data_IF_892944761266
#
_entry.id   IF_892944761266
#
_cell.length_a   1.000
_cell.length_b   1.000
_cell.length_c   1.000
_cell.angle_alpha   90.00
_cell.angle_beta   90.00
_cell.angle_gamma   90.00
#
_symmetry.space_group_name_H-M   'P 1'
#
loop_
_entity.id
_entity.type
_entity.pdbx_description
1 polymer ?
#
# COMPACT_ATOMS: atom_id res chain seq x y z
N UNK A 1 -11.31 -14.46 -8.83
CA UNK A 1 -10.84 -13.96 -7.51
C UNK A 1 -11.41 -13.77 -6.36
N UNK A 2 -11.37 -14.13 -5.54
CA UNK A 2 -12.18 -13.31 -4.36
C UNK A 2 -11.22 -12.86 -3.71
N UNK A 3 -11.88 -11.66 -4.13
CA UNK A 3 -11.14 -10.04 -3.38
C UNK A 3 -11.41 -9.73 -2.14
N UNK A 4 -12.13 -10.99 -1.40
CA UNK A 4 -12.36 -10.35 0.17
C UNK A 4 -10.75 -11.05 0.58
N UNK A 5 -9.94 -11.76 0.20
CA UNK A 5 -8.76 -12.18 0.95
C UNK A 5 -7.70 -11.75 0.31
N UNK A 6 -7.38 -11.11 -1.10
CA UNK A 6 -6.75 -10.43 -1.38
C UNK A 6 -6.46 -9.15 -0.46
N UNK A 7 -7.79 -8.65 -0.39
CA UNK A 7 -7.82 -7.71 0.37
C UNK A 7 -7.41 -6.99 1.78
N UNK A 8 -7.79 -9.05 2.27
CA UNK A 8 -8.02 -8.97 3.73
C UNK A 8 -5.99 -8.88 4.31
N UNK A 9 -5.16 -9.42 3.36
CA UNK A 9 -3.50 -9.45 2.54
C UNK A 9 -3.23 -8.41 2.98
N UNK A 10 -3.96 -7.69 1.84
CA UNK A 10 -3.52 -6.39 2.16
C UNK A 10 -3.49 -5.30 2.89
N UNK A 11 -4.58 -5.25 3.76
CA UNK A 11 -4.69 -4.29 5.21
C UNK A 11 -4.34 -4.70 6.06
N UNK A 12 -3.73 -6.08 6.20
CA UNK A 12 -2.53 -6.73 7.05
C UNK A 12 -1.32 -6.27 6.81
N UNK A 13 -1.18 -6.31 5.52
CA UNK A 13 0.74 -5.46 5.33
C UNK A 13 0.67 -4.04 5.54
N UNK A 14 -0.93 -3.32 5.40
CA UNK A 14 -0.67 -1.41 5.73
C UNK A 14 -0.57 -1.41 7.41
N UNK A 15 -1.38 -2.46 7.79
CA UNK A 15 -0.97 -2.07 9.05
C UNK A 15 0.41 -2.60 9.79
N UNK A 16 1.01 -3.66 9.08
CA UNK A 16 2.65 -3.93 9.18
C UNK A 16 3.60 -2.75 8.98
N UNK A 17 3.03 -2.22 7.94
CA UNK A 17 3.73 -1.08 7.66
C UNK A 17 3.82 0.25 8.36
N UNK A 18 2.39 0.53 9.57
CA UNK A 18 2.67 1.34 10.45
C UNK A 18 3.39 1.25 11.21
N UNK A 19 3.53 -0.12 12.13
CA UNK A 19 4.37 -0.93 12.62
C UNK A 19 5.99 -0.45 12.45
N UNK A 20 6.50 -1.00 11.26
CA UNK A 20 7.58 -0.68 10.78
C UNK A 20 7.90 0.82 10.84
N UNK A 21 6.97 1.56 10.23
CA UNK A 21 7.65 2.75 10.25
C UNK A 21 7.22 3.63 11.42
N UNK A 22 6.46 3.50 12.51
CA UNK A 22 7.05 3.67 13.71
C UNK A 22 8.33 3.47 14.58
N UNK A 23 8.58 1.83 14.24
CA UNK A 23 10.17 1.75 14.03
C UNK A 23 11.04 2.11 13.77
N UNK A 24 10.79 3.36 13.04
CA UNK A 24 11.94 4.08 12.06
C UNK A 24 12.39 3.79 11.15
N UNK A 25 11.13 2.50 10.47
CA UNK A 25 11.72 1.66 9.17
C UNK A 25 10.38 2.18 8.09
N UNK A 26 10.25 3.08 7.63
CA UNK A 26 9.40 3.58 7.18
C UNK A 26 9.01 2.39 5.32
N UNK A 27 10.36 1.90 4.79
CA UNK A 27 10.19 1.89 3.67
C UNK A 27 9.73 0.11 3.88
N UNK A 28 9.90 -0.64 4.75
CA UNK A 28 9.84 -1.96 5.05
C UNK A 28 9.05 -2.88 4.27
N UNK A 29 7.76 -2.66 4.13
CA UNK A 29 6.62 -3.42 3.40
C UNK A 29 6.73 -2.99 1.79
N UNK A 30 7.46 -1.54 1.20
CA UNK A 30 7.41 -1.12 0.23
C UNK A 30 7.62 -1.97 -0.90
N UNK A 31 8.62 -2.44 -0.62
CA UNK A 31 9.28 -3.62 -2.17
C UNK A 31 8.51 -4.61 -2.11
N UNK A 32 8.11 -5.18 -1.81
CA UNK A 32 6.83 -6.12 -1.54
C UNK A 32 5.85 -5.73 -1.69
N UNK A 33 4.94 -5.09 -1.48
CA UNK A 33 4.06 -4.52 -1.64
C UNK A 33 3.97 -3.98 -3.20
N UNK A 34 5.40 -3.28 -4.07
CA UNK A 34 5.46 -2.72 -5.34
C UNK A 34 5.28 -4.32 -5.90
N UNK A 35 6.51 -5.56 -5.33
CA UNK A 35 6.31 -6.71 -6.61
C UNK A 35 5.26 -7.41 -6.82
N UNK A 36 4.56 -7.21 -5.53
CA UNK A 36 3.02 -8.25 -5.64
C UNK A 36 2.15 -7.17 -6.41
N UNK A 37 1.83 -6.08 -6.63
CA UNK A 37 0.58 -5.48 -6.93
C UNK A 37 0.82 -4.86 -8.51
N UNK A 38 2.53 -4.73 -8.87
CA UNK A 38 2.76 -4.62 -10.57
C UNK A 38 2.74 -6.07 -11.03
N UNK A 39 2.87 -7.18 -10.00
CA UNK A 39 2.26 -8.43 -11.21
C UNK A 39 1.27 -9.06 -11.13
N UNK A 40 0.24 -8.78 -9.90
CA UNK A 40 -1.06 -8.79 -9.75
C UNK A 40 -1.80 -7.74 -11.01
N UNK A 41 -1.40 -6.66 -11.21
CA UNK A 41 -1.35 -5.46 -12.84
C UNK A 41 -1.46 -5.76 -13.95
N UNK A 42 -0.08 -6.41 -13.87
CA UNK A 42 0.45 -7.23 -15.38
C UNK A 42 -0.80 -8.76 -15.67
N UNK A 43 -0.86 -9.43 -14.83
CA UNK A 43 -1.98 -10.62 -14.92
C UNK A 43 -2.86 -10.61 -15.75
N UNK A 44 -4.09 -9.18 -14.91
CA UNK A 44 -5.00 -8.74 -14.66
C UNK A 44 -5.83 -7.86 -16.23
N UNK A 45 -4.41 -7.11 -16.39
CA UNK A 45 -4.39 -5.71 -16.77
C UNK A 45 -3.62 -6.06 -18.11
N UNK A 46 -2.74 -6.77 -18.37
CA UNK A 46 -1.58 -7.09 -19.59
C UNK A 46 -0.56 -5.94 -19.15
N UNK A 47 -0.07 -5.63 -20.68
CA UNK A 47 0.92 -4.32 -20.26
C UNK A 47 0.44 -2.87 -19.87
N UNK A 48 -1.25 -3.16 -19.40
CA UNK A 48 -1.78 -1.34 -19.65
C UNK A 48 -0.81 -1.00 -18.73
N UNK A 49 0.02 0.18 -19.11
CA UNK A 49 0.89 1.30 -18.85
C UNK A 49 0.12 2.44 -17.63
N UNK A 50 -1.21 2.50 -17.48
CA UNK A 50 -1.73 3.36 -17.07
C UNK A 50 -1.99 3.07 -15.32
N UNK A 51 -2.40 1.82 -15.10
CA UNK A 51 -3.23 1.07 -13.87
C UNK A 51 -1.52 0.79 -13.09
N UNK A 52 -0.03 0.03 -14.15
CA UNK A 52 1.38 0.00 -13.53
C UNK A 52 1.49 1.46 -12.44
N UNK A 53 1.48 2.53 -13.24
CA UNK A 53 1.83 4.02 -12.81
C UNK A 53 1.17 4.87 -12.05
N UNK A 54 0.02 4.17 -11.44
CA UNK A 54 -0.94 4.43 -10.80
C UNK A 54 -0.89 3.74 -9.78
N UNK A 55 -0.64 2.81 -9.47
CA UNK A 55 -0.16 1.66 -8.78
C UNK A 55 1.36 2.49 -7.50
N UNK A 56 2.25 2.85 -8.65
CA UNK A 56 3.35 3.49 -8.31
C UNK A 56 3.40 4.54 -7.50
N UNK A 57 2.30 5.15 -7.96
CA UNK A 57 1.95 6.61 -7.60
C UNK A 57 0.84 6.85 -5.98
N UNK A 58 0.54 5.89 -5.99
CA UNK A 58 -0.05 5.05 -4.67
C UNK A 58 0.89 4.85 -3.57
N UNK A 59 1.75 3.88 -3.78
CA UNK A 59 2.85 3.45 -3.34
C UNK A 59 4.10 4.77 -2.99
N UNK A 60 4.12 5.80 -3.50
CA UNK A 60 4.52 6.67 -3.39
C UNK A 60 4.06 7.89 -2.25
N UNK A 61 3.14 7.85 -2.45
CA UNK A 61 1.88 8.78 -1.63
C UNK A 61 2.11 8.16 -0.24
N UNK A 62 2.35 6.97 0.02
CA UNK A 62 1.95 5.64 1.17
C UNK A 62 3.01 5.78 1.94
N UNK A 63 4.50 5.95 1.10
CA UNK A 63 6.03 6.21 1.38
C UNK A 63 6.20 7.24 2.48
N UNK A 64 5.20 8.62 2.06
CA UNK A 64 5.65 9.92 2.57
C UNK A 64 4.53 9.71 3.59
N UNK A 65 4.01 8.82 4.16
CA UNK A 65 2.95 8.39 5.54
C UNK A 65 3.16 7.83 6.50
N UNK A 66 3.88 7.28 5.52
CA UNK A 66 5.23 6.28 6.66
C UNK A 66 6.29 7.02 7.03
N UNK A 67 6.84 8.08 6.47
CA UNK A 67 7.84 8.72 6.34
C UNK A 67 7.70 9.35 7.63
N UNK A 68 6.10 10.46 7.50
CA UNK A 68 5.43 11.23 8.79
C UNK A 68 5.36 10.54 10.10
N UNK A 69 4.77 8.87 9.82
CA UNK A 69 4.85 8.14 11.23
C UNK A 69 6.33 8.01 11.52
N UNK A 70 6.82 7.59 10.90
CA UNK A 70 8.23 7.33 11.54
C UNK A 70 8.99 8.63 11.92
N UNK A 71 8.59 10.25 11.86
CA UNK A 71 8.83 11.57 12.13
C UNK A 71 7.79 11.52 14.06
N UNK A 72 7.00 10.75 14.23
CA UNK A 72 6.14 11.29 15.00
C UNK A 72 6.84 10.63 16.40
N UNK A 73 6.07 11.01 17.33
CA UNK A 73 6.47 10.40 18.59
C UNK A 73 5.68 9.48 19.17
N UNK A 74 4.45 9.56 18.44
CA UNK A 74 3.42 8.15 18.81
C UNK A 74 2.12 7.91 17.81
N UNK A 75 1.82 6.95 17.26
CA UNK A 75 0.88 6.80 16.35
C UNK A 75 -0.74 7.21 16.58
N UNK A 76 -0.80 8.47 15.26
CA UNK A 76 -2.53 8.90 15.51
C UNK A 76 -3.17 8.23 14.79
N UNK A 77 -4.13 7.71 15.42
CA UNK A 77 -5.57 7.02 14.67
C UNK A 77 -5.92 7.60 13.31
N UNK A 78 -5.61 8.91 13.08
CA UNK A 78 -5.84 9.59 11.60
C UNK A 78 -4.92 9.23 10.43
N UNK A 79 -3.33 8.89 11.18
CA UNK A 79 -2.43 8.40 10.27
C UNK A 79 -3.10 6.86 10.12
N UNK A 80 -3.64 5.70 10.76
CA UNK A 80 -3.86 4.83 10.95
C UNK A 80 -4.45 4.61 9.71
N UNK A 81 -5.95 5.51 10.01
CA UNK A 81 -7.44 5.83 8.97
C UNK A 81 -6.21 5.81 7.67
N UNK A 82 -5.83 6.89 7.22
CA UNK A 82 -5.13 7.33 6.27
C UNK A 82 -4.27 6.19 5.86
N UNK A 83 -3.48 5.54 5.89
CA UNK A 83 -2.69 4.82 5.94
C UNK A 83 -3.83 3.56 5.32
N UNK A 84 -4.95 3.08 6.14
CA UNK A 84 -6.09 1.76 5.53
C UNK A 84 -7.03 2.42 4.41
N UNK A 85 -6.92 3.53 4.49
CA UNK A 85 -7.71 3.96 3.30
C UNK A 85 -7.14 3.74 1.53
N UNK A 86 -5.30 3.66 1.29
CA UNK A 86 -5.27 2.91 0.16
C UNK A 86 -5.44 1.57 0.48
N UNK A 87 -5.74 0.81 1.13
CA UNK A 87 -6.54 -0.41 0.69
C UNK A 87 -7.36 -0.64 -0.64
N UNK A 88 -8.66 0.52 -0.33
CA UNK A 88 -9.57 0.75 -1.31
C UNK A 88 -8.91 1.00 -2.56
N UNK A 89 -7.69 2.28 -2.50
CA UNK A 89 -7.06 2.46 -4.10
C UNK A 89 -6.01 1.69 -4.74
N UNK A 90 -5.75 0.74 -3.90
CA UNK A 90 -5.35 -0.38 -4.78
C UNK A 90 -5.42 -0.78 -5.35
N UNK A 91 -6.50 -1.56 -3.91
CA UNK A 91 -7.17 -2.60 -4.62
C UNK A 91 -8.56 -1.88 -6.22
N UNK A 92 -8.63 -0.57 -6.09
CA UNK A 92 -9.16 -0.57 -7.26
C UNK A 92 -8.48 -0.67 -8.80
N UNK A 93 -7.21 -0.09 -8.39
CA UNK A 93 -6.16 -0.35 -9.69
C UNK A 93 -6.16 -1.66 -10.60
N UNK A 94 -6.45 -2.87 -9.43
CA UNK A 94 -6.25 -4.09 -10.31
C UNK A 94 -7.47 -4.66 -10.44
N UNK A 95 -8.23 -3.63 -10.50
CA UNK A 95 -9.78 -4.10 -11.26
C UNK A 95 -10.30 -3.26 -12.45
N UNK A 96 -9.23 -2.53 -12.71
CA UNK A 96 -9.49 -1.93 -13.96
C UNK A 96 -8.66 -2.07 -14.81
#
# INVERSE_FOLDING_TARGET
MDYSKEGAILEEILKEGVYWAFMGRPFEVLPFLRGKLLSEVEKLNGKSKNAGAEVEHLLKELEELYKSISASSKIHDEQVKLVLSYRGKLLKCLKS
#
